data_IF_339872395766
#
_entry.id   IF_339872395766
#
_cell.length_a   1.000
_cell.length_b   1.000
_cell.length_c   1.000
_cell.angle_alpha   90.00
_cell.angle_beta   90.00
_cell.angle_gamma   90.00
#
_symmetry.space_group_name_H-M   'P 1'
#
loop_
_entity.id
_entity.type
_entity.pdbx_description
1 polymer ?
#
# COMPACT_ATOMS: atom_id res chain seq x y z
N UNK A 1 43.12 -9.64 -7.47
CA UNK A 1 41.74 -8.90 -6.54
C UNK A 1 40.66 -8.68 -7.58
N UNK A 2 39.95 -9.36 -8.38
CA UNK A 2 38.57 -9.35 -9.03
C UNK A 2 37.26 -8.55 -8.49
N UNK A 3 37.27 -7.59 -8.79
CA UNK A 3 35.59 -6.81 -8.33
C UNK A 3 34.50 -7.41 -9.14
N UNK A 4 34.23 -8.33 -8.02
CA UNK A 4 32.65 -9.17 -8.26
C UNK A 4 31.52 -7.91 -8.25
N UNK A 5 31.76 -7.02 -9.04
CA UNK A 5 30.11 -6.15 -9.98
C UNK A 5 28.78 -7.48 -10.09
N UNK A 6 28.01 -6.98 -9.51
CA UNK A 6 26.75 -7.58 -9.80
C UNK A 6 26.19 -6.87 -10.29
N UNK A 7 25.33 -7.11 -11.11
CA UNK A 7 25.19 -6.72 -12.54
C UNK A 7 23.40 -6.28 -11.49
N UNK A 8 23.30 -4.62 -12.01
CA UNK A 8 22.61 -3.83 -11.80
C UNK A 8 21.07 -4.57 -12.33
N UNK A 9 20.19 -4.87 -12.15
CA UNK A 9 19.06 -5.67 -12.75
C UNK A 9 18.02 -4.11 -13.20
N UNK A 10 17.89 -3.97 -14.53
CA UNK A 10 17.41 -2.66 -14.63
C UNK A 10 15.83 -2.70 -14.54
N UNK A 11 15.34 -1.65 -14.57
CA UNK A 11 13.75 -2.26 -13.89
C UNK A 11 12.91 -2.45 -14.58
N UNK A 12 13.17 -2.57 -16.32
CA UNK A 12 12.20 -3.72 -17.18
C UNK A 12 12.73 -4.97 -16.65
N UNK A 13 13.80 -5.63 -16.02
CA UNK A 13 14.19 -6.86 -15.43
C UNK A 13 13.34 -7.61 -14.21
N UNK A 14 12.81 -6.28 -13.60
CA UNK A 14 12.16 -6.08 -12.49
C UNK A 14 10.67 -6.38 -12.88
N UNK A 15 10.44 -5.75 -13.26
CA UNK A 15 8.96 -5.94 -14.03
C UNK A 15 8.83 -7.34 -14.64
N UNK A 16 9.17 -7.64 -15.89
CA UNK A 16 9.26 -9.26 -15.70
C UNK A 16 9.60 -10.25 -14.76
N UNK A 17 10.18 -10.08 -14.12
CA UNK A 17 10.47 -10.73 -12.33
C UNK A 17 8.85 -10.51 -11.97
N UNK A 18 8.55 -9.45 -11.72
CA UNK A 18 7.44 -8.79 -10.79
C UNK A 18 5.92 -9.94 -11.95
N UNK A 19 5.46 -9.68 -13.14
CA UNK A 19 4.91 -10.32 -13.82
C UNK A 19 4.81 -11.85 -13.08
N UNK A 20 5.84 -12.58 -13.41
CA UNK A 20 6.46 -14.33 -13.22
C UNK A 20 5.56 -14.42 -12.13
N UNK A 21 5.99 -13.38 -10.63
CA UNK A 21 5.65 -13.44 -9.17
C UNK A 21 4.20 -13.48 -9.12
N UNK A 22 3.64 -12.78 -9.58
CA UNK A 22 1.92 -12.75 -9.69
C UNK A 22 1.60 -13.41 -10.59
N UNK A 23 1.87 -14.10 -11.24
CA UNK A 23 1.26 -15.18 -11.86
C UNK A 23 1.32 -16.61 -11.38
N UNK A 24 2.58 -16.91 -10.73
CA UNK A 24 2.78 -18.17 -9.61
C UNK A 24 2.18 -17.96 -8.06
N UNK A 25 2.69 -16.78 -7.59
CA UNK A 25 2.37 -16.39 -6.23
C UNK A 25 1.61 -14.77 -6.12
N UNK A 26 -0.30 -14.95 -5.85
CA UNK A 26 -0.40 -13.76 -6.10
C UNK A 26 -0.20 -13.47 -4.46
N UNK A 27 -0.13 -14.13 -3.60
CA UNK A 27 -0.27 -13.48 -1.84
C UNK A 27 1.41 -12.84 -1.91
N UNK A 28 2.07 -13.63 -2.31
CA UNK A 28 3.67 -13.40 -2.51
C UNK A 28 3.88 -11.48 -3.01
N UNK A 29 2.86 -12.05 -4.73
CA UNK A 29 3.23 -10.47 -5.17
C UNK A 29 2.84 -9.49 -4.60
N UNK A 30 1.36 -9.61 -4.06
CA UNK A 30 0.66 -8.22 -2.90
C UNK A 30 1.61 -8.13 -1.97
N UNK A 31 2.29 -8.68 -1.26
CA UNK A 31 3.05 -7.90 0.03
C UNK A 31 4.17 -7.70 -0.51
N UNK A 32 5.15 -8.26 -1.44
CA UNK A 32 6.37 -7.49 -2.04
C UNK A 32 6.01 -6.17 -2.55
N UNK A 33 4.77 -5.86 -3.35
CA UNK A 33 3.79 -4.83 -4.27
C UNK A 33 3.86 -3.87 -3.27
N UNK A 34 3.05 -3.78 -1.67
CA UNK A 34 2.73 -3.15 -0.52
C UNK A 34 3.86 -2.70 -0.07
N UNK A 35 5.07 -3.63 -0.20
CA UNK A 35 6.92 -3.17 0.87
C UNK A 35 7.25 -1.97 -0.33
N UNK A 36 6.75 -1.68 -1.09
CA UNK A 36 7.40 -1.17 -2.65
C UNK A 36 7.00 0.52 -1.63
N UNK A 37 6.18 0.47 -1.44
CA UNK A 37 5.30 1.79 -0.73
C UNK A 37 5.23 1.89 0.86
N UNK A 38 6.43 1.20 1.45
CA UNK A 38 6.97 1.09 2.70
C UNK A 38 5.49 1.11 3.30
N UNK A 39 4.62 0.11 2.96
CA UNK A 39 3.51 0.00 3.51
C UNK A 39 3.55 -0.90 4.55
N UNK A 40 2.21 -1.68 5.17
CA UNK A 40 2.40 -2.64 5.92
C UNK A 40 1.30 -3.77 5.43
N UNK A 41 1.19 -5.13 5.08
CA UNK A 41 0.67 -5.43 4.08
C UNK A 41 -0.87 -6.20 5.47
N UNK A 42 -1.81 -5.80 5.00
CA UNK A 42 -2.98 -6.64 5.41
C UNK A 42 -3.31 -7.66 4.71
N UNK A 43 -4.06 -8.76 5.96
CA UNK A 43 -4.80 -9.85 5.49
C UNK A 43 -3.37 -11.16 5.67
N UNK A 44 -3.40 -11.54 7.12
CA UNK A 44 -2.96 -12.88 7.20
C UNK A 44 -3.96 -13.96 6.95
N UNK A 45 -3.46 -15.27 6.55
CA UNK A 45 -3.88 -16.68 5.99
C UNK A 45 -5.26 -16.46 6.43
N UNK A 46 -6.54 -15.89 6.92
CA UNK A 46 -7.62 -16.01 7.41
C UNK A 46 -8.66 -15.57 5.68
N UNK A 47 -9.02 -17.05 5.42
CA UNK A 47 -10.22 -16.88 4.36
C UNK A 47 -10.78 -15.72 4.83
N UNK A 48 -11.43 -14.57 4.47
CA UNK A 48 -12.31 -13.74 4.94
C UNK A 48 -12.23 -12.56 3.96
N UNK A 49 -13.21 -12.29 3.88
CA UNK A 49 -13.58 -10.87 2.55
C UNK A 49 -12.32 -9.76 3.12
N UNK A 50 -11.03 -9.45 2.22
CA UNK A 50 -9.82 -8.92 2.69
C UNK A 50 -10.70 -7.41 2.03
N UNK A 51 -11.71 -7.03 2.18
CA UNK A 51 -12.51 -5.88 1.86
C UNK A 51 -11.89 -4.61 1.19
N UNK A 52 -11.04 -5.47 0.14
CA UNK A 52 -9.83 -4.51 -1.14
C UNK A 52 -8.98 -3.65 -0.21
N UNK A 53 -8.51 -4.18 1.08
CA UNK A 53 -7.35 -3.67 0.99
C UNK A 53 -6.07 -4.67 1.73
N UNK A 54 -5.18 -4.32 0.67
CA UNK A 54 -4.02 -5.29 0.72
C UNK A 54 -3.14 -4.91 1.35
N UNK A 55 -2.60 -3.51 2.07
CA UNK A 55 -1.73 -3.24 2.66
C UNK A 55 -2.36 -1.72 3.25
N UNK A 56 -1.23 -1.02 4.10
CA UNK A 56 -1.50 0.21 4.94
C UNK A 56 -0.42 0.79 5.27
N UNK A 57 -0.35 2.13 4.33
CA UNK A 57 0.76 2.94 4.56
C UNK A 57 0.52 3.81 5.42
N UNK A 58 0.88 3.95 6.78
CA UNK A 58 0.81 5.04 7.88
C UNK A 58 1.77 6.19 7.67
N UNK A 59 0.96 7.68 7.85
CA UNK A 59 1.26 9.28 7.24
C UNK A 59 1.66 9.82 8.01
N UNK A 60 2.05 10.71 8.72
CA UNK A 60 2.25 11.97 9.39
C UNK A 60 1.55 13.32 8.61
N UNK A 61 0.19 13.30 9.71
CA UNK A 61 -0.80 14.53 9.63
C UNK A 61 -0.46 15.45 9.96
N UNK A 62 0.00 15.88 11.29
CA UNK A 62 0.87 16.71 12.36
C UNK A 62 1.68 17.03 12.69
N UNK A 63 1.52 18.52 13.30
CA UNK A 63 2.93 18.40 14.10
C UNK A 63 3.42 17.81 15.25
N UNK A 64 2.28 17.06 15.82
CA UNK A 64 2.32 16.32 17.13
C UNK A 64 2.69 14.76 16.55
N UNK A 65 4.04 13.89 17.59
CA UNK A 65 3.49 12.64 17.34
C UNK A 65 2.31 12.01 17.71
N UNK A 66 2.24 11.17 16.85
CA UNK A 66 0.91 10.52 17.31
C UNK A 66 -0.14 11.31 16.05
N UNK A 67 -0.11 12.45 15.47
CA UNK A 67 -1.16 12.81 14.26
C UNK A 67 -1.02 12.10 12.87
N UNK A 68 -1.62 10.53 13.26
CA UNK A 68 -1.01 9.54 12.36
C UNK A 68 -2.43 9.87 11.40
N UNK A 69 -2.49 9.09 9.99
CA UNK A 69 -3.37 8.47 9.35
C UNK A 69 -2.82 7.60 8.49
N UNK A 70 -3.51 7.28 7.80
CA UNK A 70 -3.33 5.86 6.90
C UNK A 70 -3.69 6.17 5.47
N UNK A 71 -3.34 5.63 4.30
CA UNK A 71 -3.35 5.11 3.08
C UNK A 71 -3.62 4.04 2.80
N UNK A 72 -4.62 3.34 1.93
CA UNK A 72 -5.08 2.57 2.25
C UNK A 72 -4.48 1.99 0.59
N UNK A 73 -3.55 0.55 0.55
CA UNK A 73 -2.91 -0.29 -0.77
C UNK A 73 -3.66 -0.96 -0.93
N UNK A 74 -4.34 -0.96 -1.90
CA UNK A 74 -4.72 -2.39 -3.05
C UNK A 74 -3.74 -2.39 -4.27
N UNK A 75 -3.89 -3.68 -4.47
CA UNK A 75 -2.45 -4.49 -5.77
C UNK A 75 -3.85 -5.00 -6.47
N UNK A 76 -3.45 -4.90 -7.70
CA UNK A 76 -3.79 -5.94 -8.87
C UNK A 76 -2.49 -6.31 -9.46
N UNK A 77 -2.51 -7.72 -9.59
CA UNK A 77 -1.64 -8.60 -10.28
C UNK A 77 -1.88 -9.22 -11.61
N UNK A 78 -3.30 -8.52 -12.12
CA UNK A 78 -3.86 -9.61 -13.37
C UNK A 78 -3.62 -8.22 -14.53
N UNK A 79 -4.05 -8.80 -15.64
CA UNK A 79 -4.30 -8.05 -16.78
C UNK A 79 -5.62 -7.04 -16.88
N UNK A 80 -6.63 -7.45 -16.39
CA UNK A 80 -7.72 -6.91 -16.55
C UNK A 80 -7.82 -6.38 -15.20
N UNK A 81 -7.37 -4.70 -15.11
CA UNK A 81 -7.48 -4.02 -14.26
C UNK A 81 -8.47 -2.65 -15.27
N UNK A 82 -9.43 -2.18 -14.58
CA UNK A 82 -10.73 -1.22 -15.00
C UNK A 82 -10.46 -0.14 -14.10
N UNK A 83 -11.38 1.01 -14.12
CA UNK A 83 -12.18 1.93 -13.93
C UNK A 83 -12.91 1.39 -12.77
N UNK A 84 -13.67 0.32 -12.65
CA UNK A 84 -14.66 -0.54 -11.40
C UNK A 84 -13.38 -0.62 -9.92
N UNK A 85 -11.99 -0.87 -10.25
CA UNK A 85 -11.23 -1.72 -9.59
C UNK A 85 -10.70 0.16 -8.51
N UNK A 86 -10.35 1.33 -9.63
CA UNK A 86 -10.51 2.47 -9.08
C UNK A 86 -11.60 3.25 -7.80
N UNK A 87 -13.16 2.80 -8.85
CA UNK A 87 -14.40 2.90 -7.84
C UNK A 87 -14.54 2.36 -6.56
N UNK A 88 -14.05 1.07 -6.73
CA UNK A 88 -14.16 0.31 -5.38
C UNK A 88 -12.60 0.70 -4.48
N UNK A 89 -11.28 1.03 -5.06
CA UNK A 89 -10.48 1.63 -3.71
C UNK A 89 -11.47 3.26 -3.00
N UNK A 90 -11.69 3.86 -4.32
CA UNK A 90 -12.56 5.05 -3.62
C UNK A 90 -13.34 4.88 -2.47
N UNK A 91 -14.21 3.91 -2.92
CA UNK A 91 -15.78 3.21 -1.91
C UNK A 91 -14.61 2.53 -0.94
N UNK A 92 -13.90 2.14 -1.00
CA UNK A 92 -12.87 1.68 0.56
C UNK A 92 -12.25 2.64 1.39
N UNK A 93 -11.84 3.80 0.40
CA UNK A 93 -10.91 4.80 1.45
C UNK A 93 -12.15 5.46 2.20
N UNK A 94 -13.16 5.76 1.43
CA UNK A 94 -14.69 6.66 2.06
C UNK A 94 -15.02 5.64 3.51
N UNK A 95 -15.09 4.52 3.19
CA UNK A 95 -15.44 3.35 4.44
C UNK A 95 -14.84 3.39 5.23
N UNK A 96 -13.47 3.55 5.09
CA UNK A 96 -12.34 3.42 6.46
C UNK A 96 -11.77 4.23 6.67
N UNK A 97 -13.24 5.75 5.97
CA UNK A 97 -12.36 7.25 6.83
C UNK A 97 -10.47 7.32 6.88
N UNK A 98 -10.23 7.08 5.79
CA UNK A 98 -8.69 6.82 5.34
C UNK A 98 -8.14 7.97 4.35
N UNK A 99 -7.51 8.60 4.86
CA UNK A 99 -6.68 9.70 3.74
C UNK A 99 -6.74 9.90 2.83
N UNK A 100 -6.49 8.48 2.04
CA UNK A 100 -6.41 8.43 0.41
C UNK A 100 -6.04 6.49 0.03
N UNK A 101 -5.39 6.22 -0.86
CA UNK A 101 -5.71 5.61 -1.29
C UNK A 101 -5.21 5.19 -2.79
N UNK A 102 -4.11 4.29 -2.86
CA UNK A 102 -2.95 3.84 -3.78
C UNK A 102 -3.21 2.58 -4.53
N UNK A 103 -4.00 2.41 -6.01
CA UNK A 103 -3.76 1.35 -6.55
C UNK A 103 -2.73 1.16 -7.40
N UNK A 104 -2.12 -0.26 -7.04
CA UNK A 104 -0.92 -0.74 -7.63
C UNK A 104 -1.16 -1.85 -8.71
N UNK A 105 -0.40 -1.27 -9.81
CA UNK A 105 -1.08 -2.44 -10.84
C UNK A 105 0.39 -2.99 -11.46
N UNK A 106 0.16 -3.79 -12.51
CA UNK A 106 1.22 -4.38 -13.48
C UNK A 106 1.07 -4.20 -15.10
N UNK A 107 -0.29 -4.11 -15.21
CA UNK A 107 -0.75 -3.25 -16.56
C UNK A 107 -0.72 -1.89 -16.33
N UNK A 108 -0.68 -0.72 -17.39
CA UNK A 108 -0.98 0.49 -17.90
C UNK A 108 -1.99 0.98 -17.85
N UNK A 109 -2.11 1.95 -16.38
CA UNK A 109 -3.84 2.46 -16.46
C UNK A 109 -4.43 3.11 -17.30
N UNK A 110 -5.55 2.59 -17.91
CA UNK A 110 -6.33 3.64 -18.82
C UNK A 110 -6.25 5.39 -18.50
N UNK A 111 -6.80 5.74 -19.51
CA UNK A 111 -7.28 7.09 -19.45
C UNK A 111 -8.39 7.27 -18.41
N UNK A 112 -9.25 6.30 -18.48
CA UNK A 112 -10.60 6.22 -17.55
C UNK A 112 -10.35 6.00 -16.09
N UNK A 113 -9.36 5.46 -16.20
CA UNK A 113 -8.91 4.96 -14.74
C UNK A 113 -8.22 6.53 -14.07
N UNK A 114 -7.52 7.15 -14.51
CA UNK A 114 -6.68 7.76 -14.29
C UNK A 114 -7.50 9.13 -13.93
N UNK A 115 -8.71 9.54 -15.17
CA UNK A 115 -9.88 10.61 -14.88
C UNK A 115 -10.17 10.45 -13.56
N UNK A 116 -10.84 8.99 -13.38
CA UNK A 116 -11.50 8.69 -12.60
C UNK A 116 -10.98 8.73 -10.98
N UNK A 117 -9.09 8.57 -10.84
CA UNK A 117 -8.66 8.52 -9.55
C UNK A 117 -8.52 10.06 -9.26
N UNK A 118 -8.44 11.36 -10.43
CA UNK A 118 -8.40 12.69 -10.30
C UNK A 118 -9.77 13.07 -9.83
N UNK A 119 -10.93 12.74 -10.03
CA UNK A 119 -12.09 13.35 -9.39
C UNK A 119 -12.33 12.60 -8.73
N UNK A 120 -11.41 12.15 -7.67
CA UNK A 120 -11.74 11.86 -6.01
C UNK A 120 -11.05 13.22 -5.36
N UNK A 121 -10.39 14.01 -6.05
CA UNK A 121 -9.81 15.31 -5.32
C UNK A 121 -8.65 15.18 -4.55
N UNK A 122 -8.07 16.16 -4.01
CA UNK A 122 -6.92 16.14 -3.40
C UNK A 122 -7.14 15.69 -2.08
N UNK A 123 -6.34 15.09 -1.04
CA UNK A 123 -6.05 15.24 0.56
C UNK A 123 -5.00 15.91 0.98
N UNK A 124 -5.39 16.73 2.63
CA UNK A 124 -4.04 17.41 2.93
C UNK A 124 -3.63 16.33 4.16
N UNK A 125 -2.26 16.63 4.05
CA UNK A 125 -1.36 15.39 5.22
C UNK A 125 -0.42 16.98 5.84
N UNK A 126 -0.18 17.08 6.91
CA UNK A 126 1.04 18.28 7.50
C UNK A 126 0.29 19.49 6.54
N UNK A 127 1.87 20.19 5.68
CA UNK A 127 1.93 21.09 5.10
C UNK A 127 1.62 21.06 3.84
N UNK A 128 1.05 19.66 3.09
CA UNK A 128 0.91 19.38 1.82
C UNK A 128 -0.17 18.87 1.29
N UNK A 129 -0.64 19.11 0.16
CA UNK A 129 -1.90 18.40 -0.67
C UNK A 129 -1.53 17.24 -1.44
N UNK A 130 -1.74 16.21 -1.42
CA UNK A 130 -1.54 15.33 -2.81
C UNK A 130 -2.81 14.51 -3.47
N UNK A 131 -3.20 13.91 -3.85
CA UNK A 131 -4.11 13.04 -4.91
C UNK A 131 -4.70 12.16 -3.85
N UNK A 132 -6.19 12.03 -3.83
CA UNK A 132 -6.24 11.30 -2.29
C UNK A 132 -6.37 10.19 -2.98
N UNK A 133 -6.79 10.11 -4.81
CA UNK A 133 -6.80 8.60 -4.85
C UNK A 133 -5.37 8.90 -6.06
N UNK A 134 -4.45 7.43 -5.92
CA UNK A 134 -3.29 7.41 -7.08
C UNK A 134 -3.44 6.42 -7.53
N UNK A 135 -3.14 6.15 -8.64
CA UNK A 135 -3.17 4.96 -9.33
C UNK A 135 -1.41 4.68 -9.86
N UNK A 136 -0.71 3.73 -9.08
CA UNK A 136 0.62 3.48 -9.64
C UNK A 136 0.98 2.47 -10.44
N UNK A 137 1.94 2.11 -11.48
CA UNK A 137 2.28 1.06 -11.47
C UNK A 137 3.72 0.34 -11.02
N UNK A 138 3.73 -0.98 -11.09
CA UNK A 138 4.89 -1.28 -10.75
C UNK A 138 6.47 -0.76 -11.33
N UNK A 139 6.57 -0.69 -12.41
CA UNK A 139 7.50 -0.46 -13.25
C UNK A 139 7.36 1.01 -12.70
N UNK A 140 6.51 1.94 -12.49
CA UNK A 140 7.09 3.70 -11.90
C UNK A 140 7.35 3.35 -10.74
N UNK A 141 6.98 2.48 -9.68
CA UNK A 141 7.53 2.13 -8.45
C UNK A 141 8.77 1.75 -8.16
N UNK A 142 9.52 1.06 -8.98
CA UNK A 142 10.75 0.01 -9.27
C UNK A 142 11.62 1.62 -10.08
N UNK A 143 11.23 2.12 -10.57
CA UNK A 143 12.06 3.37 -11.37
C UNK A 143 12.52 4.78 -10.62
N UNK A 144 11.51 4.31 -9.80
CA UNK A 144 12.05 5.92 -8.49
C UNK A 144 11.18 6.86 -8.92
N UNK A 145 10.56 7.20 -10.36
CA UNK A 145 10.20 8.42 -11.07
C UNK A 145 8.80 8.82 -10.43
N UNK A 146 8.75 9.77 -9.75
CA UNK A 146 7.61 10.40 -9.30
C UNK A 146 7.22 11.46 -9.32
N UNK A 147 5.89 12.15 -9.62
CA UNK A 147 5.04 13.20 -10.29
C UNK A 147 5.31 14.15 -8.79
N UNK A 148 5.61 15.31 -8.53
CA UNK A 148 5.90 15.77 -7.37
C UNK A 148 4.10 16.16 -6.99
N UNK A 149 3.07 16.22 -7.97
CA UNK A 149 1.65 15.97 -7.56
C UNK A 149 1.55 14.60 -6.90
N UNK A 150 2.13 13.06 -7.63
CA UNK A 150 1.71 11.90 -7.33
C UNK A 150 2.88 11.70 -5.72
N UNK A 151 3.14 12.55 -5.12
CA UNK A 151 4.07 12.18 -4.28
C UNK A 151 3.30 12.05 -2.75
N UNK A 152 3.36 10.18 -2.26
CA UNK A 152 2.50 10.19 -1.71
C UNK A 152 3.57 10.62 0.30
N UNK A 153 2.45 11.09 0.96
CA UNK A 153 2.77 12.05 2.24
C UNK A 153 4.13 11.26 3.33
N UNK A 154 5.30 11.89 3.72
CA UNK A 154 6.34 11.17 4.17
C UNK A 154 5.72 10.40 5.34
N UNK A 155 6.06 9.41 5.38
CA UNK A 155 5.89 8.33 6.69
C UNK A 155 5.99 8.69 7.50
N UNK A 156 5.21 8.50 8.88
CA UNK A 156 5.51 8.71 10.32
C UNK A 156 6.59 7.68 10.54
N UNK A 157 7.84 8.36 11.23
CA UNK A 157 8.68 8.36 11.34
C UNK A 157 8.79 6.74 12.21
N UNK A 158 8.89 5.41 11.81
CA UNK A 158 8.82 4.35 12.06
C UNK A 158 7.78 3.95 12.94
N UNK A 159 6.71 4.40 13.15
CA UNK A 159 5.70 4.64 13.71
C UNK A 159 4.54 3.78 13.86
N UNK A 160 4.35 3.45 12.40
CA UNK A 160 3.07 2.19 11.76
C UNK A 160 3.66 1.02 12.08
N UNK A 161 4.78 0.59 11.84
CA UNK A 161 5.56 -0.65 12.99
C UNK A 161 5.41 -0.60 14.39
N UNK A 162 5.55 0.36 15.02
CA UNK A 162 5.70 0.45 16.87
C UNK A 162 3.99 0.12 16.91
N UNK A 163 3.30 0.95 15.99
CA UNK A 163 1.98 0.78 16.38
C UNK A 163 0.97 -0.43 16.08
N UNK A 164 1.19 -1.13 15.17
CA UNK A 164 1.05 -2.52 14.88
C UNK A 164 1.39 -3.42 15.82
N UNK A 165 2.73 -3.50 16.51
CA UNK A 165 3.45 -4.09 17.47
C UNK A 165 2.82 -3.90 18.71
N UNK A 166 2.14 -3.11 19.12
CA UNK A 166 1.42 -2.38 20.06
C UNK A 166 -0.09 -3.34 20.28
N UNK A 167 -0.91 -3.34 19.00
CA UNK A 167 -2.31 -3.80 19.20
C UNK A 167 -2.18 -4.96 19.14
N UNK A 168 -1.09 -5.72 18.40
CA UNK A 168 -0.56 -7.29 18.30
C UNK A 168 -0.42 -7.24 20.32
N UNK A 169 0.57 -6.39 20.99
CA UNK A 169 0.33 -6.84 22.10
C UNK A 169 -0.73 -6.47 23.52
N UNK A 170 -1.47 -5.75 22.81
CA UNK A 170 -2.64 -5.50 23.62
C UNK A 170 -3.50 -6.48 23.95
N UNK A 171 -3.96 -7.86 23.21
CA UNK A 171 -4.58 -8.68 23.30
C UNK A 171 -4.26 -9.45 24.75
N UNK A 172 -4.71 -9.19 25.80
CA UNK A 172 -4.66 -9.83 26.68
C UNK A 172 -4.66 -11.14 26.72
N UNK A 173 -3.81 -12.46 27.28
CA UNK A 173 -3.55 -13.23 27.24
C UNK A 173 -4.67 -14.07 28.50
N UNK A 174 -5.62 -14.55 27.93
CA UNK A 174 -6.75 -15.38 28.88
C UNK A 174 -5.76 -15.81 29.89
N UNK A 175 -6.38 -14.77 31.06
CA UNK A 175 -5.78 -15.30 32.63
C UNK A 175 -6.89 -16.45 32.60
N UNK A 176 -6.37 -17.89 32.78
CA UNK A 176 -7.00 -19.29 33.19
C UNK A 176 -7.15 -18.70 34.91
N UNK A 177 -8.69 -19.21 34.88
CA UNK A 177 -9.01 -19.55 36.40
C UNK A 177 -8.48 -20.44 36.88
N UNK A 178 -7.47 -19.90 38.08
CA UNK A 178 -6.75 -20.93 38.98
C UNK A 178 -7.91 -21.79 39.22
N UNK A 179 -7.22 -23.30 40.09
CA UNK A 179 -8.32 -23.93 40.13
C UNK A 179 -8.67 -23.35 41.72
N UNK A 180 -10.05 -23.92 41.98
CA UNK A 180 -10.45 -23.69 43.57
C UNK A 180 -10.46 -24.58 44.29
N UNK A 181 -9.65 -24.28 45.66
CA UNK A 181 -9.31 -25.74 46.61
C UNK A 181 -10.14 -25.18 47.63
#
# INVERSE_FOLDING_TARGET
MSEWTSPRSTPRRKNASARDLAARDKNQFQWWAVSLLDAVPQGGKKKGADRGIDGIRWVKTGARDGDLDRIIISVKGGENVSVRDVRDLVGTVQREGALGGVLVTLAQPTKDMLREAASAGYATAGLGQFRKIMVKTIEELLSGIHDDQERLPPLGAGEGFRRAARENARKPKGAQPGPDF
#
